data_IF_506137371323
#
_entry.id   IF_506137371323
#
_cell.length_a   1.000
_cell.length_b   1.000
_cell.length_c   1.000
_cell.angle_alpha   90.00
_cell.angle_beta   90.00
_cell.angle_gamma   90.00
#
_symmetry.space_group_name_H-M   'P 1'
#
loop_
_entity.id
_entity.type
_entity.pdbx_description
1 polymer ?
#
# COMPACT_ATOMS: atom_id res chain seq x y z
N UNK A 1 45.77 -42.49 11.17
CA UNK A 1 45.44 -41.77 12.02
C UNK A 1 44.02 -40.66 11.11
N UNK A 2 43.31 -41.63 10.42
CA UNK A 2 42.04 -40.47 9.47
C UNK A 2 40.76 -40.32 10.38
N UNK A 3 40.68 -41.50 10.77
CA UNK A 3 39.49 -42.12 11.70
C UNK A 3 39.01 -41.33 12.88
N UNK A 4 39.93 -40.69 13.36
CA UNK A 4 39.33 -39.44 14.74
C UNK A 4 38.75 -38.60 13.78
N UNK A 5 39.53 -37.75 13.03
CA UNK A 5 39.51 -36.31 12.79
C UNK A 5 37.96 -36.35 12.08
N UNK A 6 37.68 -37.33 11.48
CA UNK A 6 36.06 -37.67 10.29
C UNK A 6 35.23 -37.52 11.68
N UNK A 7 35.26 -37.70 12.92
CA UNK A 7 33.99 -38.51 13.54
C UNK A 7 33.85 -36.92 14.17
N UNK A 8 35.33 -36.17 14.56
CA UNK A 8 35.74 -34.69 14.97
C UNK A 8 34.36 -33.54 14.09
N UNK A 9 34.74 -33.63 12.98
CA UNK A 9 34.53 -32.83 11.78
C UNK A 9 33.18 -33.44 11.53
N UNK A 10 32.39 -34.36 11.68
CA UNK A 10 31.06 -34.87 11.51
C UNK A 10 30.48 -34.04 13.07
N UNK A 11 30.78 -34.72 14.21
CA UNK A 11 30.15 -33.53 15.19
C UNK A 11 29.91 -32.30 15.25
N UNK A 12 31.30 -31.32 14.74
CA UNK A 12 31.51 -30.37 14.71
C UNK A 12 30.19 -29.59 13.54
N UNK A 13 30.12 -30.20 12.44
CA UNK A 13 28.94 -29.88 11.45
C UNK A 13 27.42 -29.98 12.22
N UNK A 14 27.20 -31.13 13.06
CA UNK A 14 26.05 -31.74 13.99
C UNK A 14 25.82 -30.60 14.64
N UNK A 15 26.86 -30.32 15.61
CA UNK A 15 26.49 -28.57 16.25
C UNK A 15 26.13 -27.62 15.68
N UNK A 16 26.86 -26.74 14.44
CA UNK A 16 26.90 -26.37 13.53
C UNK A 16 25.21 -26.45 13.15
N UNK A 17 24.52 -27.46 12.73
CA UNK A 17 23.37 -27.51 12.32
C UNK A 17 22.09 -27.20 13.43
N UNK A 18 22.66 -27.88 14.93
CA UNK A 18 21.72 -27.44 15.91
C UNK A 18 22.04 -26.26 16.53
N UNK A 19 23.31 -25.69 16.66
CA UNK A 19 23.74 -24.28 16.78
C UNK A 19 22.43 -23.21 15.82
N UNK A 20 22.00 -23.63 14.39
CA UNK A 20 21.47 -22.98 13.64
C UNK A 20 20.16 -22.40 14.40
N UNK A 21 19.90 -20.91 14.98
CA UNK A 21 18.77 -20.55 15.69
C UNK A 21 17.39 -21.13 14.98
N UNK A 22 16.75 -22.20 15.34
CA UNK A 22 15.08 -22.56 15.34
C UNK A 22 14.67 -21.12 15.26
N UNK A 23 14.80 -20.43 14.07
CA UNK A 23 13.95 -19.21 13.69
C UNK A 23 12.56 -19.79 13.43
N UNK A 24 11.52 -19.83 14.23
CA UNK A 24 9.79 -20.40 14.10
C UNK A 24 10.15 -19.07 13.05
N UNK A 25 10.30 -19.03 11.45
CA UNK A 25 9.11 -18.69 10.18
C UNK A 25 8.26 -19.07 10.39
N UNK A 26 7.12 -18.25 11.08
CA UNK A 26 5.76 -17.91 10.69
C UNK A 26 5.85 -17.75 8.80
N UNK A 27 4.76 -18.31 8.78
CA UNK A 27 4.57 -18.04 7.54
C UNK A 27 3.97 -16.80 6.42
N UNK A 28 4.95 -16.31 5.99
CA UNK A 28 4.71 -15.14 5.79
C UNK A 28 3.40 -14.48 4.40
N UNK A 29 2.67 -13.79 4.57
CA UNK A 29 2.81 -12.90 4.98
C UNK A 29 1.88 -13.41 6.43
N UNK A 30 1.63 -12.58 7.92
CA UNK A 30 1.17 -13.37 8.92
C UNK A 30 0.51 -12.26 9.93
N UNK A 31 -0.69 -12.15 10.54
CA UNK A 31 -1.47 -11.92 11.69
C UNK A 31 -0.26 -11.36 12.69
N UNK A 32 -0.73 -10.46 13.61
CA UNK A 32 -0.16 -10.49 15.23
C UNK A 32 -1.05 -10.02 15.60
N UNK A 33 -2.08 -10.43 16.65
CA UNK A 33 -2.84 -9.97 17.28
C UNK A 33 -2.91 -8.99 18.09
N UNK A 34 -2.05 -9.14 18.63
CA UNK A 34 -1.47 -8.69 20.17
C UNK A 34 -1.17 -7.00 19.82
N UNK A 35 -0.39 -6.77 18.89
CA UNK A 35 -0.12 -5.43 18.35
C UNK A 35 -0.95 -4.93 17.07
N UNK A 36 -1.99 -5.56 16.68
CA UNK A 36 -2.65 -5.29 15.72
C UNK A 36 -1.99 -4.73 14.23
N UNK A 37 -0.64 -5.95 14.09
CA UNK A 37 -0.22 -5.95 12.82
C UNK A 37 -0.38 -6.79 11.49
N UNK A 38 -0.51 -6.62 10.60
CA UNK A 38 0.03 -7.11 9.35
C UNK A 38 1.38 -7.54 8.61
N UNK A 39 2.18 -8.65 9.32
CA UNK A 39 3.60 -8.87 8.35
C UNK A 39 4.00 -9.51 7.86
N UNK A 40 4.79 -9.12 6.76
CA UNK A 40 5.42 -10.02 5.30
C UNK A 40 7.19 -9.97 5.96
N UNK A 41 7.55 -10.26 4.88
CA UNK A 41 9.32 -10.38 4.87
C UNK A 41 10.13 -8.87 4.24
N UNK A 42 8.78 -8.16 4.08
CA UNK A 42 9.32 -6.83 3.64
C UNK A 42 9.21 -5.87 4.05
N UNK A 43 7.13 -5.71 4.99
CA UNK A 43 6.75 -4.65 5.46
C UNK A 43 5.86 -5.07 7.07
N UNK A 44 5.75 -3.88 7.39
CA UNK A 44 5.20 -4.20 8.63
C UNK A 44 3.90 -2.86 8.53
N UNK A 45 2.26 -3.54 8.68
CA UNK A 45 1.45 -2.33 9.22
C UNK A 45 0.78 -2.94 10.25
N UNK A 46 0.87 -1.73 10.89
CA UNK A 46 0.26 -1.70 12.16
C UNK A 46 -1.34 -1.09 12.08
N UNK A 47 -2.57 -1.45 12.04
CA UNK A 47 -3.71 -0.88 12.37
C UNK A 47 -3.86 0.01 13.98
N UNK A 48 -3.84 1.56 14.05
CA UNK A 48 -3.38 1.81 15.37
C UNK A 48 -4.91 2.03 15.48
N UNK A 49 -4.90 1.43 17.05
CA UNK A 49 -6.22 1.04 17.63
C UNK A 49 -7.22 0.45 16.96
N UNK A 50 -6.78 -0.41 16.21
CA UNK A 50 -7.70 -1.67 15.16
C UNK A 50 -8.52 -0.80 14.66
N UNK A 51 -8.07 0.09 14.25
CA UNK A 51 -8.67 1.52 12.74
C UNK A 51 -8.24 1.45 11.85
N UNK A 52 -9.16 2.05 11.06
CA UNK A 52 -8.54 1.85 9.77
C UNK A 52 -7.58 3.29 9.77
N UNK A 53 -6.25 3.26 10.44
CA UNK A 53 -5.26 3.52 10.71
C UNK A 53 -4.01 3.07 10.59
N UNK A 54 -3.41 2.95 9.14
CA UNK A 54 -2.07 2.52 9.10
C UNK A 54 -0.67 3.14 9.36
N UNK A 55 -0.13 2.51 9.88
CA UNK A 55 1.44 2.87 10.42
C UNK A 55 2.21 2.05 9.82
N UNK A 56 3.07 2.32 8.80
CA UNK A 56 3.82 1.32 7.63
C UNK A 56 5.21 1.61 7.88
N UNK A 57 5.94 0.32 7.76
CA UNK A 57 7.39 0.18 7.93
C UNK A 57 7.84 -0.39 6.94
N UNK A 58 9.16 -0.40 6.88
CA UNK A 58 10.12 -1.89 6.19
C UNK A 58 10.49 -2.54 7.62
N UNK A 59 10.69 -2.10 8.40
CA UNK A 59 10.79 -3.06 9.82
C UNK A 59 10.38 -3.03 11.30
N UNK A 60 10.74 -3.52 11.99
CA UNK A 60 10.61 -3.16 13.48
C UNK A 60 11.34 -2.04 14.14
N UNK A 61 12.64 -1.90 13.62
CA UNK A 61 13.29 -0.85 13.97
C UNK A 61 13.83 0.31 13.20
N UNK A 62 12.81 0.77 12.09
CA UNK A 62 12.53 1.61 11.47
C UNK A 62 12.56 2.64 12.07
N UNK A 63 13.26 3.65 11.81
CA UNK A 63 13.40 5.44 12.52
C UNK A 63 11.92 6.04 12.00
N UNK A 64 11.81 6.11 11.04
CA UNK A 64 10.70 6.65 9.83
C UNK A 64 9.29 5.63 9.55
N UNK A 65 8.55 6.11 9.70
CA UNK A 65 7.45 5.24 9.62
C UNK A 65 6.53 5.96 8.72
N UNK A 66 5.53 5.68 7.68
CA UNK A 66 4.13 6.05 7.46
C UNK A 66 3.25 6.00 8.08
N UNK A 67 2.04 7.34 7.92
CA UNK A 67 1.16 6.85 8.84
C UNK A 67 -0.55 7.08 7.48
N UNK A 68 -1.25 6.41 7.51
CA UNK A 68 -2.29 6.65 6.38
C UNK A 68 -3.26 6.51 7.32
N UNK A 69 -4.46 7.64 6.96
CA UNK A 69 -5.32 7.90 7.57
C UNK A 69 -6.84 7.48 7.19
N UNK A 70 -7.74 6.76 6.59
CA UNK A 70 -9.05 6.89 6.86
C UNK A 70 -10.10 7.98 7.61
N UNK A 71 -10.05 8.94 7.15
CA UNK A 71 -10.54 10.21 7.95
C UNK A 71 -12.16 10.04 8.43
N UNK A 72 -12.53 10.21 6.90
CA UNK A 72 -14.58 10.76 7.08
C UNK A 72 -15.24 10.24 5.88
N UNK A 73 -16.19 9.85 5.60
CA UNK A 73 -16.71 10.09 4.19
C UNK A 73 -17.55 11.37 4.75
N UNK A 74 -17.94 12.44 3.37
CA UNK A 74 -18.19 13.93 3.82
C UNK A 74 -19.34 13.73 2.25
N UNK A 75 -20.58 13.92 2.63
CA UNK A 75 -21.36 13.89 1.71
C UNK A 75 -21.93 15.40 1.49
N UNK A 76 -21.65 15.89 0.06
CA UNK A 76 -21.61 17.46 -0.27
C UNK A 76 -22.23 17.44 -1.96
N UNK A 77 -22.52 18.35 -2.02
CA UNK A 77 -23.03 19.16 -3.36
C UNK A 77 -21.66 19.58 -4.20
N UNK A 78 -21.76 19.02 -5.19
CA UNK A 78 -20.75 19.24 -6.29
C UNK A 78 -21.69 20.68 -7.06
N UNK A 79 -21.15 21.85 -6.66
CA UNK A 79 -21.65 22.72 -7.32
C UNK A 79 -21.45 23.37 -8.67
N UNK A 80 -20.39 23.09 -8.92
CA UNK A 80 -19.65 23.67 -10.39
C UNK A 80 -19.41 22.27 -10.92
N UNK A 81 -19.47 20.99 -10.63
CA UNK A 81 -19.68 20.45 -11.68
C UNK A 81 -18.45 19.85 -11.67
N UNK A 82 -17.58 19.72 -11.23
CA UNK A 82 -16.14 19.60 -11.77
C UNK A 82 -15.26 17.80 -11.10
N UNK A 83 -16.38 17.18 -10.01
CA UNK A 83 -16.32 16.21 -9.61
C UNK A 83 -15.32 15.94 -8.51
N UNK A 84 -15.06 17.00 -7.77
CA UNK A 84 -13.99 17.54 -6.67
C UNK A 84 -14.66 17.91 -5.44
N UNK A 85 -14.33 17.22 -4.44
CA UNK A 85 -15.03 17.69 -2.88
C UNK A 85 -13.94 19.09 -2.39
N UNK A 86 -14.36 20.30 -2.74
CA UNK A 86 -13.74 21.45 -2.37
C UNK A 86 -14.04 22.91 -1.11
N UNK A 87 -12.96 23.11 -0.07
CA UNK A 87 -13.94 23.63 0.94
C UNK A 87 -14.97 24.86 0.96
N UNK A 88 -15.14 25.48 -0.37
CA UNK A 88 -16.58 26.17 -0.63
C UNK A 88 -17.89 25.31 -0.62
N UNK A 89 -17.88 24.32 -0.85
CA UNK A 89 -18.68 23.18 -1.35
C UNK A 89 -19.82 22.88 -0.26
N UNK A 90 -21.13 22.70 -0.35
CA UNK A 90 -22.30 22.97 0.72
C UNK A 90 -21.91 20.92 1.28
N UNK A 91 -21.34 20.65 2.51
CA UNK A 91 -21.31 19.84 2.97
C UNK A 91 -23.32 19.40 3.78
N UNK A 92 -23.40 18.61 3.28
CA UNK A 92 -24.61 17.91 4.41
C UNK A 92 -24.44 16.78 4.96
N UNK A 93 -23.39 16.05 4.91
CA UNK A 93 -23.12 15.30 6.13
C UNK A 93 -21.79 14.49 6.23
N UNK A 94 -21.58 13.92 7.79
CA UNK A 94 -20.26 13.15 7.50
C UNK A 94 -20.19 12.06 8.69
N UNK A 95 -19.21 11.03 8.29
CA UNK A 95 -19.37 10.01 8.59
C UNK A 95 -17.96 9.77 9.27
N UNK A 96 -17.73 9.61 9.96
CA UNK A 96 -16.03 9.65 10.86
C UNK A 96 -16.00 8.40 10.96
N UNK A 97 -14.47 7.28 10.44
CA UNK A 97 -14.23 6.49 9.83
C UNK A 97 -12.77 6.06 11.25
N UNK A 98 -12.19 7.06 11.89
CA UNK A 98 -11.42 7.16 12.94
C UNK A 98 -11.75 7.81 14.41
N UNK A 99 -11.22 7.16 15.41
CA UNK A 99 -11.14 7.88 16.58
C UNK A 99 -12.12 7.61 17.39
N UNK A 100 -13.39 7.56 17.02
CA UNK A 100 -14.65 7.65 17.80
C UNK A 100 -15.69 5.86 17.12
N UNK A 101 -15.01 5.29 16.34
CA UNK A 101 -15.88 4.49 15.51
C UNK A 101 -15.24 3.12 16.03
N UNK A 102 -16.14 2.12 16.32
CA UNK A 102 -15.69 0.96 17.04
C UNK A 102 -15.63 -0.20 15.75
N UNK A 103 -14.55 -0.97 15.48
CA UNK A 103 -14.07 -1.77 14.47
C UNK A 103 -14.16 -3.27 14.73
N UNK A 104 -14.68 -3.55 14.04
CA UNK A 104 -14.68 -5.38 14.55
C UNK A 104 -13.44 -6.02 13.18
N UNK A 105 -12.51 -6.56 13.93
CA UNK A 105 -11.52 -6.88 13.22
C UNK A 105 -11.67 -8.79 12.69
N UNK A 106 -11.80 -9.04 11.44
CA UNK A 106 -11.47 -10.57 11.37
C UNK A 106 -10.67 -10.84 10.35
N UNK A 107 -9.99 -11.99 10.67
CA UNK A 107 -8.58 -11.87 10.24
C UNK A 107 -8.77 -13.61 9.45
N UNK A 108 -8.66 -14.00 8.50
CA UNK A 108 -8.49 -15.25 7.16
C UNK A 108 -6.87 -15.16 6.85
N UNK A 109 -6.20 -15.83 7.53
CA UNK A 109 -4.44 -16.33 7.60
C UNK A 109 -4.77 -18.05 6.55
N UNK A 110 -3.57 -18.43 5.37
CA UNK A 110 -2.99 -19.19 4.63
C UNK A 110 -1.99 -19.15 4.25
N UNK A 111 -1.29 -20.03 3.54
CA UNK A 111 -0.10 -19.86 3.35
C UNK A 111 -0.01 -18.87 2.04
N UNK A 112 -0.74 -18.16 1.48
CA UNK A 112 -0.31 -17.71 0.18
C UNK A 112 -1.01 -15.96 0.89
N UNK A 113 -1.91 -16.12 1.32
CA UNK A 113 -3.01 -14.72 1.60
C UNK A 113 -2.98 -13.90 3.43
N UNK A 114 -2.96 -13.13 3.79
CA UNK A 114 -3.34 -12.65 4.72
C UNK A 114 -4.44 -11.81 4.30
N UNK A 115 -5.58 -12.11 4.85
CA UNK A 115 -6.67 -11.51 5.08
C UNK A 115 -7.11 -10.48 6.06
N UNK A 116 -7.29 -9.04 6.41
CA UNK A 116 -7.85 -8.37 7.80
C UNK A 116 -8.84 -7.31 6.97
N UNK A 117 -10.44 -7.79 7.77
CA UNK A 117 -11.40 -7.52 7.51
C UNK A 117 -11.92 -6.38 8.34
N UNK A 118 -11.45 -4.96 8.41
CA UNK A 118 -12.08 -4.23 9.65
C UNK A 118 -14.19 -4.21 9.07
N UNK A 119 -14.58 -3.99 9.87
CA UNK A 119 -15.69 -3.48 9.30
C UNK A 119 -16.68 -2.72 10.91
N UNK A 120 -17.66 -2.02 10.29
CA UNK A 120 -17.80 -0.84 11.05
C UNK A 120 -19.61 -0.16 10.78
N UNK A 121 -20.12 -0.18 11.51
CA UNK A 121 -21.52 0.84 11.75
C UNK A 121 -21.05 2.21 12.06
N UNK A 122 -21.18 3.26 11.28
CA UNK A 122 -20.48 4.48 11.55
C UNK A 122 -21.63 5.51 11.62
N UNK A 123 -21.37 6.67 12.89
CA UNK A 123 -22.34 7.14 12.73
C UNK A 123 -22.36 8.58 11.55
N UNK A 124 -23.33 8.57 10.97
CA UNK A 124 -23.19 9.78 10.05
C UNK A 124 -24.51 10.85 10.61
N UNK A 125 -23.30 12.10 10.79
CA UNK A 125 -24.25 13.21 11.59
C UNK A 125 -24.66 14.37 10.25
N UNK A 126 -25.54 14.81 10.04
CA UNK A 126 -25.86 15.52 9.20
C UNK A 126 -25.41 17.19 9.79
N UNK A 127 -25.13 17.92 8.51
CA UNK A 127 -24.64 19.65 9.21
C UNK A 127 -25.69 20.46 8.74
N UNK A 128 -26.75 19.87 8.48
CA UNK A 128 -28.11 20.84 8.49
C UNK A 128 -28.64 21.68 9.76
N UNK A 129 -28.91 22.83 9.46
CA UNK A 129 -30.09 23.18 10.54
C UNK A 129 -30.75 22.31 10.72
N UNK A 130 -31.61 21.94 12.12
CA UNK A 130 -32.13 21.07 12.52
C UNK A 130 -32.34 19.41 12.08
N UNK A 131 -30.88 19.10 11.72
CA UNK A 131 -30.51 17.11 11.71
C UNK A 131 -31.39 16.71 13.07
N UNK A 132 -32.10 15.85 12.65
CA UNK A 132 -32.65 14.87 13.58
C UNK A 132 -31.77 13.88 14.26
N UNK A 133 -31.82 13.06 14.49
CA UNK A 133 -30.72 12.09 15.68
C UNK A 133 -29.88 11.41 14.67
N UNK A 134 -28.15 11.56 14.71
CA UNK A 134 -27.47 11.19 13.49
C UNK A 134 -28.09 9.52 13.16
N UNK A 135 -27.97 9.36 12.17
CA UNK A 135 -27.86 8.21 10.85
C UNK A 135 -26.94 7.40 10.99
N UNK A 136 -27.03 6.49 10.41
CA UNK A 136 -25.88 4.85 10.38
C UNK A 136 -25.44 4.69 8.98
N UNK A 137 -23.97 4.30 8.60
CA UNK A 137 -24.03 3.43 7.33
C UNK A 137 -23.15 2.52 7.71
N UNK A 138 -23.05 1.52 6.87
CA UNK A 138 -21.82 0.87 7.14
C UNK A 138 -20.24 0.23 6.32
N UNK A 139 -19.68 0.48 7.01
CA UNK A 139 -17.95 0.35 6.12
C UNK A 139 -17.75 -0.69 6.26
N UNK A 140 -17.04 -1.81 5.35
CA UNK A 140 -16.04 -2.35 5.55
C UNK A 140 -14.94 -2.43 4.44
N UNK A 141 -13.34 -2.60 4.86
CA UNK A 141 -12.25 -2.15 4.73
C UNK A 141 -11.43 -3.27 4.41
N UNK A 142 -11.42 -4.23 3.77
CA UNK A 142 -10.71 -5.19 3.52
C UNK A 142 -9.70 -5.25 3.02
N UNK A 143 -8.69 -5.67 3.85
CA UNK A 143 -6.63 -5.22 3.56
C UNK A 143 -6.25 -7.18 2.81
N UNK A 144 -5.60 -7.16 1.97
CA UNK A 144 -5.38 -8.60 0.94
C UNK A 144 -3.62 -7.87 1.12
N UNK A 145 -3.18 -8.72 2.09
CA UNK A 145 -1.68 -8.97 1.51
C UNK A 145 -1.26 -10.53 0.98
N UNK A 146 -0.85 -10.41 -0.25
CA UNK A 146 -0.37 -11.86 -0.81
C UNK A 146 1.15 -11.59 -0.59
N UNK A 147 1.55 -13.31 -0.52
CA UNK A 147 3.16 -14.06 -0.47
C UNK A 147 3.52 -13.56 -1.84
N UNK A 148 3.09 -13.95 -2.90
CA UNK A 148 3.89 -13.61 -4.34
C UNK A 148 2.91 -12.67 -4.77
N UNK A 149 3.73 -12.18 -5.98
CA UNK A 149 2.77 -11.45 -6.92
C UNK A 149 1.78 -11.94 -7.79
N UNK A 150 0.75 -11.02 -7.72
CA UNK A 150 -0.68 -11.32 -7.87
C UNK A 150 -1.43 -10.72 -8.86
N UNK A 151 -1.79 -10.81 -10.12
CA UNK A 151 -2.93 -10.04 -10.91
C UNK A 151 -4.08 -9.83 -10.29
N UNK A 152 -4.44 -8.46 -10.25
CA UNK A 152 -5.89 -8.54 -9.84
C UNK A 152 -7.16 -7.68 -10.33
N UNK A 153 -8.01 -7.72 -11.61
CA UNK A 153 -8.31 -7.16 -12.30
C UNK A 153 -7.20 -6.01 -13.04
N UNK A 154 -7.13 -4.58 -12.63
CA UNK A 154 -6.02 -3.53 -13.84
C UNK A 154 -4.75 -3.61 -12.74
N UNK A 155 -4.54 -4.33 -11.40
CA UNK A 155 -3.49 -4.19 -10.40
C UNK A 155 -2.43 -5.37 -10.85
N UNK A 156 -1.37 -5.24 -11.10
CA UNK A 156 -0.20 -5.98 -10.59
C UNK A 156 0.02 -5.96 -8.98
N UNK A 157 -0.11 -6.86 -8.37
CA UNK A 157 0.07 -6.26 -6.80
C UNK A 157 1.23 -6.99 -6.20
N UNK A 158 2.18 -6.53 -5.70
CA UNK A 158 3.83 -6.68 -5.24
C UNK A 158 3.33 -7.83 -4.07
N UNK A 159 3.61 -9.40 -4.37
CA UNK A 159 4.00 -9.66 -2.97
C UNK A 159 4.49 -9.26 -1.90
N UNK A 160 4.21 -9.40 -0.89
CA UNK A 160 5.05 -9.32 0.49
C UNK A 160 4.96 -7.40 0.90
N UNK A 161 5.09 -6.81 -0.35
CA UNK A 161 5.04 -5.29 -0.58
C UNK A 161 4.42 -4.57 -0.80
N UNK A 162 3.10 -4.68 -1.23
CA UNK A 162 1.94 -4.28 -1.31
C UNK A 162 0.55 -4.90 -0.71
N UNK A 163 -0.16 -3.71 0.29
CA UNK A 163 -1.17 -4.38 0.86
C UNK A 163 -2.95 -3.96 -0.06
N UNK A 164 -3.95 -4.80 -0.61
CA UNK A 164 -4.48 -4.62 -1.43
C UNK A 164 -6.19 -4.03 -0.84
N UNK A 165 -6.35 -2.67 -1.21
CA UNK A 165 -7.37 -2.93 -0.07
C UNK A 165 -9.03 -2.46 -0.64
N UNK A 166 -10.04 -3.20 -0.48
CA UNK A 166 -11.32 -3.03 -0.91
C UNK A 166 -12.51 -2.25 0.20
N UNK A 167 -12.64 -1.40 -0.26
CA UNK A 167 -13.53 -0.08 0.79
C UNK A 167 -14.89 -0.32 0.58
N UNK A 168 -16.01 -0.62 1.16
CA UNK A 168 -17.24 -1.01 1.06
C UNK A 168 -17.78 -0.26 1.69
N UNK A 169 -19.05 0.60 1.04
CA UNK A 169 -20.23 1.32 1.75
C UNK A 169 -21.20 1.07 1.50
N UNK A 170 -22.19 0.76 2.12
CA UNK A 170 -23.88 0.83 2.07
C UNK A 170 -24.42 1.49 3.02
N UNK A 171 -25.70 1.25 2.43
CA UNK A 171 -26.64 2.18 3.31
C UNK A 171 -26.63 3.82 3.95
N UNK A 172 -25.94 4.05 3.06
CA UNK A 172 -25.72 5.62 3.52
C UNK A 172 -26.83 6.50 3.45
N UNK A 173 -26.86 7.28 4.60
CA UNK A 173 -28.77 8.08 4.99
C UNK A 173 -28.31 9.19 3.56
N UNK A 174 -28.33 9.35 2.67
CA UNK A 174 -28.30 10.85 1.82
C UNK A 174 -29.21 11.53 2.19
N UNK A 175 -28.60 12.54 1.91
CA UNK A 175 -29.90 13.94 2.67
C UNK A 175 -30.37 14.37 0.87
N UNK A 176 -29.51 14.21 -0.12
CA UNK A 176 -29.78 14.77 -1.52
C UNK A 176 -29.15 13.67 -2.53
N UNK A 177 -30.24 13.63 -3.76
CA UNK A 177 -30.52 12.29 -4.76
C UNK A 177 -28.77 13.08 -5.91
N UNK A 178 -28.62 14.32 -5.71
CA UNK A 178 -27.91 14.59 -6.51
C UNK A 178 -26.06 15.18 -5.98
N UNK A 179 -26.35 14.62 -4.89
CA UNK A 179 -24.94 14.82 -3.45
C UNK A 179 -24.05 13.48 -4.22
N UNK A 180 -22.54 13.72 -3.78
CA UNK A 180 -21.71 12.70 -3.95
C UNK A 180 -21.48 12.49 -2.39
N UNK A 181 -20.18 11.50 -2.27
CA UNK A 181 -19.24 11.47 -1.41
C UNK A 181 -18.00 11.20 -1.66
N UNK A 182 -17.50 12.33 -0.87
CA UNK A 182 -15.66 12.82 -0.70
C UNK A 182 -15.51 11.01 0.62
N UNK A 183 -14.30 10.50 0.48
CA UNK A 183 -13.58 10.04 1.27
C UNK A 183 -12.28 10.56 1.36
N UNK A 184 -12.17 11.18 2.40
CA UNK A 184 -10.81 11.76 3.06
C UNK A 184 -10.09 10.92 3.57
N UNK A 185 -8.37 10.99 2.81
CA UNK A 185 -7.72 10.01 3.85
C UNK A 185 -6.27 11.36 4.16
N UNK A 186 -5.85 10.78 5.55
CA UNK A 186 -4.70 11.63 5.73
C UNK A 186 -3.82 10.78 5.54
N UNK A 187 -2.02 11.66 5.13
CA UNK A 187 -1.19 11.12 5.10
C UNK A 187 -0.13 12.02 6.14
N UNK A 188 0.56 11.26 6.64
CA UNK A 188 1.62 11.79 7.45
C UNK A 188 2.78 11.22 7.53
N UNK A 189 3.83 11.22 8.08
CA UNK A 189 5.07 10.44 8.87
C UNK A 189 5.56 10.95 10.04
N UNK A 190 6.10 10.00 10.61
CA UNK A 190 6.46 9.79 12.28
C UNK A 190 7.56 9.49 12.28
N UNK A 191 8.51 10.22 12.68
CA UNK A 191 9.81 9.79 13.30
C UNK A 191 10.07 9.44 15.18
N UNK A 192 10.55 8.20 14.90
CA UNK A 192 10.14 7.41 16.29
C UNK A 192 9.40 7.13 16.82
N UNK A 193 8.93 7.15 18.01
CA UNK A 193 7.20 7.29 18.74
C UNK A 193 6.84 8.78 18.85
N UNK A 194 7.48 9.70 18.43
CA UNK A 194 6.91 10.83 18.79
C UNK A 194 6.17 11.42 17.36
N UNK A 195 4.92 12.10 17.49
CA UNK A 195 3.61 12.19 16.54
C UNK A 195 3.72 13.79 16.46
N UNK A 196 5.13 14.65 16.89
CA UNK A 196 4.75 16.12 17.11
C UNK A 196 5.29 16.59 15.82
N UNK A 197 6.15 15.86 14.77
CA UNK A 197 6.83 16.92 14.02
C UNK A 197 6.17 17.25 12.24
N UNK A 198 4.69 17.72 12.07
CA UNK A 198 4.51 17.84 10.36
C UNK A 198 5.72 18.36 9.59
N UNK A 199 6.56 17.46 8.63
CA UNK A 199 7.69 17.83 7.93
C UNK A 199 7.01 17.43 6.21
N UNK A 200 7.36 17.95 5.21
CA UNK A 200 7.09 18.23 4.00
C UNK A 200 7.16 16.24 3.80
N UNK A 201 6.18 16.16 2.75
CA UNK A 201 6.19 14.78 1.94
C UNK A 201 6.05 15.77 0.91
N UNK A 202 6.68 14.55 0.00
CA UNK A 202 7.04 15.03 -1.94
C UNK A 202 5.99 14.15 -1.98
N UNK A 203 4.98 15.01 -2.73
CA UNK A 203 3.39 13.99 -3.34
C UNK A 203 3.50 14.47 -4.69
N UNK A 204 3.74 13.03 -5.81
CA UNK A 204 3.88 13.45 -7.42
C UNK A 204 2.53 12.60 -7.13
N UNK A 205 1.29 13.09 -8.21
CA UNK A 205 0.51 12.02 -8.90
C UNK A 205 0.63 11.99 -10.25
N UNK A 206 0.58 10.58 -11.13
CA UNK A 206 1.09 10.17 -12.21
C UNK A 206 -0.63 9.87 -12.90
N UNK A 207 -0.73 10.21 -13.80
CA UNK A 207 -1.91 9.23 -14.95
C UNK A 207 -1.28 8.63 -16.12
N UNK A 208 -1.19 7.43 -15.67
CA UNK A 208 -0.72 7.00 -16.73
C UNK A 208 -2.05 6.38 -18.07
N UNK A 209 -1.85 6.91 -19.01
CA UNK A 209 -3.12 7.14 -19.96
C UNK A 209 -3.81 5.66 -20.29
N UNK A 210 -2.66 4.72 -20.44
CA UNK A 210 -2.25 3.18 -20.68
C UNK A 210 -2.89 2.54 -19.59
N UNK A 211 -2.89 2.84 -18.38
CA UNK A 211 -3.34 2.53 -16.74
C UNK A 211 -4.76 2.67 -16.39
N UNK A 212 -5.79 1.54 -16.43
CA UNK A 212 -6.59 1.88 -15.30
C UNK A 212 -6.58 2.27 -14.06
N UNK A 213 -5.49 3.14 -13.63
CA UNK A 213 -5.20 3.66 -12.57
C UNK A 213 -4.29 4.78 -12.09
N UNK A 214 -4.57 5.06 -10.73
CA UNK A 214 -4.10 6.49 -10.45
C UNK A 214 -3.08 6.35 -9.35
N UNK A 215 -2.17 6.81 -9.59
CA UNK A 215 -1.10 6.42 -8.72
C UNK A 215 -0.19 7.68 -7.89
N UNK A 216 -0.54 8.05 -6.92
CA UNK A 216 0.17 8.97 -6.36
C UNK A 216 1.29 8.63 -4.81
N UNK A 217 2.36 8.87 -5.62
CA UNK A 217 3.82 8.63 -4.49
C UNK A 217 4.46 9.67 -3.42
N UNK A 218 4.45 9.47 -2.65
CA UNK A 218 4.76 9.78 -1.07
C UNK A 218 5.99 9.98 -0.76
N UNK A 219 7.12 10.77 -0.72
CA UNK A 219 8.10 10.34 -0.55
C UNK A 219 8.71 11.11 0.43
N UNK A 220 9.51 10.93 1.79
CA UNK A 220 10.13 11.80 2.54
C UNK A 220 11.83 11.87 2.28
N UNK A 221 12.14 13.11 2.44
CA UNK A 221 13.77 13.21 2.47
C UNK A 221 14.44 11.95 3.89
N UNK A 222 13.84 12.16 4.25
CA UNK A 222 14.32 11.31 5.88
C UNK A 222 14.27 9.90 5.69
N UNK A 223 13.05 9.25 5.23
CA UNK A 223 12.88 8.24 4.84
C UNK A 223 14.15 7.23 3.83
N UNK A 224 14.43 5.87 3.90
CA UNK A 224 14.72 5.59 3.00
C UNK A 224 14.00 4.32 1.63
N UNK A 225 12.33 4.63 2.08
CA UNK A 225 11.59 3.99 1.30
C UNK A 225 10.28 5.07 1.14
N UNK A 226 9.59 4.49 0.19
CA UNK A 226 7.96 5.42 -0.08
C UNK A 226 6.98 4.73 0.24
N UNK A 227 6.13 5.54 0.20
CA UNK A 227 4.43 4.40 -0.62
C UNK A 227 3.82 5.12 -1.49
N UNK A 228 3.64 4.71 -2.30
CA UNK A 228 2.58 4.42 -3.33
C UNK A 228 1.44 4.28 -3.86
N UNK A 229 0.25 4.85 -2.99
CA UNK A 229 -1.04 4.97 -3.04
C UNK A 229 -1.79 4.61 -4.20
N UNK A 230 -2.49 3.75 -5.02
CA UNK A 230 -3.06 3.38 -6.12
C UNK A 230 -4.26 3.12 -6.03
N UNK A 231 -5.20 3.88 -6.93
CA UNK A 231 -6.50 3.94 -7.16
C UNK A 231 -7.01 3.60 -8.52
N UNK A 232 -8.15 2.50 -8.35
CA UNK A 232 -8.84 2.42 -9.71
C UNK A 232 -9.18 3.65 -10.47
N UNK A 233 -9.75 4.28 -11.81
CA UNK A 233 -10.39 4.77 -12.27
C UNK A 233 -11.53 4.72 -12.40
N UNK A 234 -12.08 3.38 -12.00
CA UNK A 234 -13.78 2.83 -11.65
C UNK A 234 -13.58 2.29 -10.26
N UNK A 235 -15.16 2.61 -10.11
CA UNK A 235 -15.56 2.03 -9.01
C UNK A 235 -16.78 1.00 -9.42
N UNK A 236 -17.16 -0.05 -8.40
CA UNK A 236 -18.99 -0.50 -8.33
C UNK A 236 -19.40 0.33 -7.62
N UNK A 237 -20.51 0.71 -8.65
CA UNK A 237 -21.59 1.15 -7.37
C UNK A 237 -22.98 0.35 -8.32
N UNK A 238 -24.12 -0.15 -6.95
CA UNK A 238 -24.99 -0.87 -7.39
C UNK A 238 -25.08 -1.90 -8.55
N UNK A 239 -23.76 -3.08 -8.24
CA UNK A 239 -23.72 -3.69 -9.12
C UNK A 239 -22.67 -3.29 -10.80
N UNK A 240 -22.67 -1.97 -10.71
CA UNK A 240 -22.51 -1.24 -11.95
C UNK A 240 -20.68 -0.37 -11.90
N UNK A 241 -19.90 -0.92 -12.60
CA UNK A 241 -18.83 -0.29 -12.93
C UNK A 241 -18.99 0.82 -13.47
N UNK A 242 -18.77 2.26 -12.42
CA UNK A 242 -18.91 3.55 -13.10
C UNK A 242 -17.14 3.89 -13.11
N UNK A 243 -17.09 5.30 -13.96
CA UNK A 243 -15.62 6.05 -13.23
C UNK A 243 -15.82 7.03 -12.11
N UNK A 244 -14.57 6.76 -11.31
CA UNK A 244 -14.62 7.67 -10.50
C UNK A 244 -14.94 9.31 -10.66
N UNK A 245 -15.73 10.06 -9.55
CA UNK A 245 -15.96 11.51 -9.92
C UNK A 245 -14.73 12.42 -9.77
N UNK A 246 -14.07 11.69 -9.48
CA UNK A 246 -12.86 12.44 -8.86
C UNK A 246 -11.88 12.03 -7.89
N UNK A 247 -10.20 11.91 -8.14
CA UNK A 247 -9.24 11.78 -6.85
C UNK A 247 -8.83 13.27 -7.14
N UNK A 248 -7.66 13.60 -6.09
CA UNK A 248 -7.36 14.76 -5.47
C UNK A 248 -6.23 14.80 -4.54
N UNK A 249 -4.79 15.17 -4.65
CA UNK A 249 -3.92 15.55 -3.70
C UNK A 249 -4.17 16.91 -3.47
N UNK A 250 -4.24 17.06 -1.62
CA UNK A 250 -4.48 18.65 -1.44
C UNK A 250 -3.11 19.20 -0.43
N UNK A 251 -3.45 20.08 -0.07
CA UNK A 251 -1.61 20.41 0.11
C UNK A 251 -1.57 20.57 1.72
N UNK A 252 -2.27 20.07 2.43
CA UNK A 252 -2.40 19.51 3.58
C UNK A 252 -2.11 17.70 3.97
N UNK A 253 -1.60 17.02 3.01
CA UNK A 253 -0.73 16.25 2.49
C UNK A 253 -2.40 14.90 2.72
N UNK A 254 -3.02 15.39 2.26
CA UNK A 254 -4.19 14.55 2.12
C UNK A 254 -4.61 13.83 0.61
N UNK A 255 -5.17 12.84 0.79
CA UNK A 255 -5.83 12.29 -0.47
C UNK A 255 -7.52 12.99 -0.58
N UNK A 256 -8.20 13.01 -1.67
CA UNK A 256 -9.51 13.05 -1.74
C UNK A 256 -10.19 12.66 -2.69
N UNK A 257 -10.63 11.19 -2.51
CA UNK A 257 -11.53 10.77 -3.44
C UNK A 257 -13.02 10.80 -3.48
N UNK A 258 -13.54 11.26 -4.58
CA UNK A 258 -14.79 11.15 -5.15
C UNK A 258 -15.52 10.62 -5.76
N UNK A 259 -16.98 10.02 -4.90
CA UNK A 259 -17.82 8.84 -5.60
C UNK A 259 -19.03 9.44 -5.95
N UNK A 260 -19.67 8.82 -7.29
CA UNK A 260 -20.76 8.96 -7.78
C UNK A 260 -21.78 9.13 -6.19
N UNK A 261 -22.82 9.47 -6.32
CA UNK A 261 -24.29 8.55 -6.01
C UNK A 261 -24.65 7.27 -6.02
N UNK A 262 -24.87 6.38 -4.72
CA UNK A 262 -25.18 4.86 -4.71
C UNK A 262 -26.24 4.91 -4.18
N UNK A 263 -27.57 3.86 -4.43
CA UNK A 263 -28.48 3.44 -3.74
C UNK A 263 -28.58 2.42 -2.56
N UNK A 264 -27.82 1.33 -2.96
CA UNK A 264 -27.19 0.18 -2.13
C UNK A 264 -26.06 -0.01 -1.55
N UNK A 265 -25.12 0.25 -2.72
CA UNK A 265 -23.68 0.21 -2.26
C UNK A 265 -22.62 0.39 -3.37
N UNK A 266 -21.42 0.84 -2.59
CA UNK A 266 -20.44 1.23 -3.22
C UNK A 266 -19.63 0.24 -2.88
N UNK A 267 -18.03 0.01 -3.95
CA UNK A 267 -16.98 -0.57 -3.56
C UNK A 267 -16.08 -0.19 -4.42
N UNK A 268 -14.77 0.26 -3.89
CA UNK A 268 -13.86 1.08 -4.15
C UNK A 268 -12.43 -0.06 -3.84
N UNK A 269 -11.74 0.04 -4.32
CA UNK A 269 -10.38 -1.13 -4.57
C UNK A 269 -8.96 -0.47 -4.70
N UNK A 270 -8.70 0.76 -3.52
CA UNK A 270 -7.31 0.69 -3.92
C UNK A 270 -6.18 0.14 -2.97
N UNK A 271 -4.82 0.33 -3.50
CA UNK A 271 -4.03 -0.77 -2.93
C UNK A 271 -3.23 0.33 -2.47
N UNK A 272 -1.54 0.06 -1.40
CA UNK A 272 -0.65 0.75 -0.89
C UNK A 272 0.44 -0.15 -1.11
N UNK A 273 1.42 0.76 -1.90
CA UNK A 273 2.90 -0.51 -2.36
C UNK A 273 3.78 0.61 -1.68
N UNK A 274 4.44 -0.23 -1.05
CA UNK A 274 5.70 -0.10 -0.42
C UNK A 274 7.02 0.25 -1.19
N UNK A 275 7.82 1.36 -1.48
CA UNK A 275 9.01 1.02 -2.44
C UNK A 275 10.23 1.52 -1.98
N UNK A 276 11.76 0.68 -1.70
CA UNK A 276 12.58 0.70 -1.25
C UNK A 276 13.24 1.69 -2.57
N UNK A 277 13.95 2.94 -1.61
CA UNK A 277 15.13 3.67 -2.75
C UNK A 277 15.86 3.19 -3.63
N UNK A 278 16.43 2.21 -2.82
CA UNK A 278 17.83 1.78 -2.83
C UNK A 278 17.51 1.00 -4.49
N UNK A 279 15.94 -0.13 -4.39
CA UNK A 279 15.78 -0.67 -5.79
C UNK A 279 15.64 0.30 -7.32
N UNK A 280 15.81 1.62 -7.50
CA UNK A 280 15.76 2.23 -8.47
C UNK A 280 17.26 2.25 -8.66
N UNK A 281 18.31 2.44 -8.21
CA UNK A 281 19.65 2.38 -7.33
C UNK A 281 20.22 1.21 -8.56
N UNK A 282 19.70 0.02 -7.77
CA UNK A 282 20.22 -1.25 -8.16
C UNK A 282 19.92 -2.14 -9.71
N UNK A 283 18.68 -1.39 -9.96
CA UNK A 283 18.38 -1.85 -11.53
C UNK A 283 19.33 -0.94 -12.49
N UNK A 284 19.44 0.46 -12.56
CA UNK A 284 20.54 0.91 -12.92
C UNK A 284 22.04 0.87 -12.69
N UNK A 285 22.42 0.45 -12.21
CA UNK A 285 23.81 -0.15 -11.67
C UNK A 285 24.08 -1.79 -12.16
N UNK A 286 22.53 -2.63 -11.89
CA UNK A 286 22.69 -3.75 -12.85
C UNK A 286 22.96 -3.74 -14.14
N UNK A 287 22.08 -2.71 -15.11
CA UNK A 287 22.28 -2.57 -16.49
C UNK A 287 23.30 -2.07 -16.78
N UNK A 288 24.31 -1.16 -15.99
CA UNK A 288 25.46 -0.81 -16.86
C UNK A 288 26.65 -1.72 -16.13
N UNK A 289 26.72 -2.45 -15.20
CA UNK A 289 27.83 -3.09 -14.59
C UNK A 289 27.41 -4.68 -16.24
N UNK A 290 26.47 -5.13 -15.96
CA UNK A 290 26.19 -6.03 -17.10
C UNK A 290 26.29 -5.55 -18.51
N UNK A 291 26.53 -4.23 -19.12
CA UNK A 291 26.72 -3.69 -20.26
C UNK A 291 27.79 -3.84 -20.03
N UNK A 292 28.98 -3.30 -19.37
CA UNK A 292 30.37 -3.22 -19.46
C UNK A 292 30.91 -4.35 -19.40
N UNK A 293 30.28 -5.59 -18.73
CA UNK A 293 30.53 -6.80 -18.78
C UNK A 293 30.67 -7.16 -20.44
N UNK A 294 29.70 -6.94 -21.04
CA UNK A 294 29.54 -7.65 -22.30
C UNK A 294 30.38 -7.00 -23.65
N UNK A 295 30.89 -5.54 -23.22
CA UNK A 295 31.83 -4.91 -24.22
C UNK A 295 33.30 -5.70 -23.86
N UNK A 296 33.33 -5.71 -22.40
CA UNK A 296 34.68 -6.59 -22.69
C UNK A 296 34.79 -7.98 -22.87
N UNK A 297 33.74 -8.55 -22.87
CA UNK A 297 33.45 -10.17 -23.64
C UNK A 297 33.78 -10.17 -25.26
N UNK A 298 32.85 -9.02 -26.17
CA UNK A 298 32.88 -8.97 -27.01
C UNK A 298 34.29 -8.54 -27.60
N UNK A 299 35.19 -7.75 -26.65
CA UNK A 299 36.44 -6.82 -26.99
C UNK A 299 37.71 -8.34 -27.25
N UNK A 300 37.46 -8.75 -26.39
CA UNK A 300 38.42 -10.16 -25.78
C UNK A 300 37.32 -11.19 -27.01
N UNK A 301 37.03 -11.67 -27.46
CA UNK A 301 36.54 -12.51 -28.34
C UNK A 301 36.90 -12.15 -29.51
N UNK A 302 36.63 -10.59 -30.23
CA UNK A 302 37.85 -10.10 -31.08
C UNK A 302 39.11 -10.07 -31.73
N UNK A 303 39.42 -9.56 -30.27
CA UNK A 303 41.41 -10.44 -30.28
C UNK A 303 41.53 -11.30 -30.34
N UNK A 304 41.07 -12.26 -29.75
CA UNK A 304 41.14 -13.78 -29.77
C UNK A 304 41.20 -13.98 -31.40
N UNK A 305 40.07 -13.77 -31.73
CA UNK A 305 39.96 -14.02 -33.73
C UNK A 305 40.34 -13.31 -34.68
N UNK A 306 41.11 -12.23 -34.29
CA UNK A 306 42.55 -11.46 -34.41
C UNK A 306 43.52 -12.37 -34.59
N UNK A 307 43.73 -12.90 -33.73
CA UNK A 307 45.22 -13.06 -33.53
C UNK A 307 45.12 -14.56 -33.26
N UNK A 308 44.16 -15.22 -33.93
CA UNK A 308 44.01 -16.92 -34.66
C UNK A 308 43.93 -16.51 -35.86
N UNK A 309 43.59 -15.40 -36.71
CA UNK A 309 43.49 -14.87 -38.27
C UNK A 309 45.02 -14.57 -38.49
N UNK A 310 45.95 -13.65 -37.48
CA UNK A 310 46.92 -13.45 -38.11
C UNK A 310 48.01 -14.33 -37.82
N UNK A 311 47.99 -15.61 -36.89
CA UNK A 311 48.57 -16.45 -37.29
C UNK A 311 48.48 -17.48 -38.31
N UNK A 312 47.04 -17.74 -38.59
CA UNK A 312 46.95 -17.94 -39.94
C UNK A 312 47.39 -17.82 -41.41
N UNK A 313 47.27 -16.20 -41.26
CA UNK A 313 47.91 -15.86 -42.64
C UNK A 313 49.36 -15.21 -42.14
N UNK A 314 50.33 -16.07 -41.40
CA UNK A 314 51.60 -15.83 -41.11
C UNK A 314 52.31 -17.25 -40.61
N UNK A 315 52.23 -17.62 -41.37
CA UNK A 315 52.35 -18.86 -41.83
C UNK A 315 52.14 -19.49 -43.37
#
# INVERSE_FOLDING_TARGET
MKKPMIILALILVLIFIIALPYKQTSAQPHWVPQKGEMRSSKVVIRLHNLQPTYIISISDKAAYQYMIQFVQLIEFIDSNQNGQFEPHERTLSRGILCERTHWDVKVVENDTVLIVNLTAHIRVVSTTPHAGPPNFAYVSIVNRMYKNDVRIGPYHIRGESEVKIDIMVWDWPWKNRNSMIALQIAIDYIQGSNYTEKRKIQMHSSKHENENIHEIVFRSTDADYGIVFRSSKDVTVDNNKVPLSGIAVRENNSICIVYPHFNEFLVHDPSIRIVQLIEEKVGQMGLTIGSIALIISIAITYASIMKIKKKLTSG
#
